data_IF_886221377142
#
_entry.id   IF_886221377142
#
_cell.length_a   1.000
_cell.length_b   1.000
_cell.length_c   1.000
_cell.angle_alpha   90.00
_cell.angle_beta   90.00
_cell.angle_gamma   90.00
#
_symmetry.space_group_name_H-M   'P 1'
#
loop_
_entity.id
_entity.type
_entity.pdbx_description
1 polymer ?
#
# COMPACT_ATOMS: atom_id res chain seq x y z
N UNK A 1 -10.89 5.22 16.81
CA UNK A 1 -12.40 5.47 15.69
C UNK A 1 -12.00 6.55 15.30
N UNK A 2 -12.62 7.65 16.85
CA UNK A 2 -12.83 8.53 16.62
C UNK A 2 -11.65 9.64 15.83
N UNK A 3 -10.20 8.87 16.46
CA UNK A 3 -9.05 9.50 16.22
C UNK A 3 -9.12 9.27 14.83
N UNK A 4 -8.92 8.47 14.05
CA UNK A 4 -8.93 7.53 12.89
C UNK A 4 -10.04 8.36 11.95
N UNK A 5 -11.23 8.93 12.47
CA UNK A 5 -11.89 9.53 11.52
C UNK A 5 -11.83 10.67 11.02
N UNK A 6 -11.38 11.09 12.84
CA UNK A 6 -10.74 12.93 12.40
C UNK A 6 -9.82 12.86 11.36
N UNK A 7 -8.76 11.94 11.59
CA UNK A 7 -7.47 11.80 10.96
C UNK A 7 -7.67 11.75 9.10
N UNK A 8 -8.77 10.88 9.01
CA UNK A 8 -9.25 11.01 7.82
C UNK A 8 -9.85 12.04 6.81
N UNK A 9 -10.79 12.71 8.04
CA UNK A 9 -11.63 13.97 7.87
C UNK A 9 -11.00 14.99 7.58
N UNK A 10 -9.52 15.45 8.73
CA UNK A 10 -8.65 16.53 8.14
C UNK A 10 -7.48 15.75 7.35
N UNK A 11 -7.11 15.16 6.82
CA UNK A 11 -6.04 14.99 5.93
C UNK A 11 -5.46 16.01 5.30
N UNK A 12 -4.56 16.65 5.07
CA UNK A 12 -4.14 17.68 4.87
C UNK A 12 -3.46 17.40 3.12
N UNK A 13 -3.99 18.42 2.23
CA UNK A 13 -3.38 17.91 0.89
C UNK A 13 -1.49 17.40 0.99
N UNK A 14 -1.45 16.43 -0.40
CA UNK A 14 -0.46 16.09 -0.19
C UNK A 14 0.76 17.00 0.11
N UNK A 15 1.99 17.30 0.50
CA UNK A 15 3.33 18.17 0.58
C UNK A 15 4.60 17.30 -0.11
N UNK A 16 4.24 17.79 -1.45
CA UNK A 16 5.69 17.03 -2.26
C UNK A 16 6.79 17.43 -2.47
N UNK A 17 7.87 17.06 -1.71
CA UNK A 17 9.23 17.26 -2.10
C UNK A 17 9.81 16.00 -2.99
N UNK A 18 11.29 16.70 -2.77
CA UNK A 18 11.98 14.72 -3.48
C UNK A 18 12.71 13.97 -2.31
N UNK A 19 12.30 12.82 -2.55
CA UNK A 19 12.52 11.74 -1.88
C UNK A 19 12.57 10.37 -2.72
N UNK A 20 13.08 9.57 -1.77
CA UNK A 20 13.59 8.10 -2.18
C UNK A 20 12.46 7.36 -1.95
N UNK A 21 11.79 6.73 -2.67
CA UNK A 21 10.28 6.15 -2.20
C UNK A 21 11.20 4.27 -1.71
N UNK A 22 12.47 4.01 -2.62
CA UNK A 22 12.91 2.88 -2.22
C UNK A 22 13.38 2.75 -0.40
N UNK A 23 13.64 3.91 -0.13
CA UNK A 23 14.38 3.98 1.64
C UNK A 23 12.64 4.01 2.20
N UNK A 24 11.81 4.66 2.32
CA UNK A 24 10.16 4.92 2.83
C UNK A 24 10.27 3.15 2.66
N UNK A 25 9.93 2.59 1.56
CA UNK A 25 9.27 0.97 1.44
C UNK A 25 10.03 0.29 2.72
N UNK A 26 11.51 0.90 1.86
CA UNK A 26 12.46 0.03 3.12
C UNK A 26 12.04 0.24 4.85
N UNK A 27 12.01 1.17 4.96
CA UNK A 27 11.74 1.53 6.78
C UNK A 27 10.44 0.85 6.94
N UNK A 28 9.35 1.45 6.42
CA UNK A 28 8.16 -0.02 6.92
C UNK A 28 8.48 -0.97 7.04
N UNK A 29 9.02 -1.89 5.88
CA UNK A 29 9.32 -3.66 6.16
C UNK A 29 10.11 -3.71 6.96
N UNK A 30 10.99 -2.95 7.61
CA UNK A 30 11.71 -3.15 9.14
C UNK A 30 10.87 -3.50 9.59
N UNK A 31 10.19 -2.54 9.83
CA UNK A 31 9.06 -2.63 11.30
C UNK A 31 8.13 -4.11 11.09
N UNK A 32 7.43 -4.28 10.23
CA UNK A 32 6.82 -5.64 9.55
C UNK A 32 7.38 -6.57 9.64
N UNK A 33 8.72 -6.79 9.62
CA UNK A 33 9.61 -7.73 9.95
C UNK A 33 10.05 -8.48 11.05
N UNK A 34 10.20 -7.59 12.09
CA UNK A 34 10.62 -7.83 13.24
C UNK A 34 9.12 -7.83 13.95
N UNK A 35 7.85 -7.37 13.54
CA UNK A 35 7.09 -7.46 14.33
C UNK A 35 6.23 -9.00 13.87
N UNK A 36 6.53 -9.47 12.83
CA UNK A 36 5.77 -10.56 12.35
C UNK A 36 6.52 -11.81 11.74
N UNK A 37 7.70 -12.05 12.76
CA UNK A 37 8.96 -12.70 11.93
C UNK A 37 8.84 -14.52 11.50
N UNK A 38 7.09 -14.77 11.52
CA UNK A 38 6.71 -16.06 10.85
C UNK A 38 6.22 -16.26 9.20
N UNK A 39 5.84 -14.32 9.13
CA UNK A 39 5.38 -14.06 7.77
C UNK A 39 7.11 -13.73 6.91
N UNK A 40 6.42 -14.33 5.70
CA UNK A 40 7.74 -14.68 4.83
C UNK A 40 7.83 -12.98 4.20
N UNK A 41 8.29 -11.93 4.41
CA UNK A 41 8.43 -10.77 3.26
C UNK A 41 9.51 -10.43 2.38
N UNK A 42 9.16 -10.39 1.46
CA UNK A 42 10.11 -10.29 0.28
C UNK A 42 9.79 -9.13 -0.49
N UNK A 43 11.11 -8.25 -0.77
CA UNK A 43 10.89 -6.93 -1.38
C UNK A 43 12.15 -6.86 -2.48
N UNK A 44 11.23 -6.97 -3.92
CA UNK A 44 12.26 -6.93 -4.92
C UNK A 44 12.35 -5.53 -5.25
N UNK A 45 13.66 -4.74 -4.97
CA UNK A 45 13.94 -3.59 -5.15
C UNK A 45 14.42 -3.08 -6.80
N UNK A 46 14.34 -2.10 -7.04
CA UNK A 46 14.71 -1.47 -8.34
C UNK A 46 15.33 -0.52 -8.03
N UNK A 47 16.79 -0.65 -9.05
CA UNK A 47 17.90 0.70 -9.01
C UNK A 47 17.54 2.02 -9.96
N UNK A 48 16.52 1.13 -10.95
CA UNK A 48 16.55 2.26 -11.95
C UNK A 48 15.12 3.52 -11.37
N UNK A 49 14.56 3.45 -10.29
CA UNK A 49 13.73 3.96 -9.60
C UNK A 49 14.27 5.47 -9.26
N UNK A 50 13.69 6.63 -9.97
CA UNK A 50 14.62 7.76 -9.57
C UNK A 50 13.75 8.37 -8.23
N UNK A 51 14.47 9.15 -7.57
CA UNK A 51 14.57 10.55 -6.98
C UNK A 51 13.09 11.06 -7.23
N UNK A 52 12.10 11.42 -6.96
CA UNK A 52 10.68 11.99 -7.30
C UNK A 52 10.09 13.01 -6.16
N UNK A 53 9.31 13.36 -6.49
CA UNK A 53 8.22 14.36 -5.52
C UNK A 53 7.21 13.45 -5.12
N UNK A 54 7.03 13.53 -4.12
CA UNK A 54 6.43 12.71 -3.10
C UNK A 54 6.04 12.90 -1.51
N UNK A 55 5.42 13.10 -1.07
CA UNK A 55 4.94 13.19 0.66
C UNK A 55 5.19 11.84 1.17
N UNK A 56 6.61 12.24 1.86
CA UNK A 56 7.43 10.82 2.77
C UNK A 56 6.30 10.60 3.62
N UNK A 57 5.99 11.47 4.41
CA UNK A 57 4.96 10.52 5.89
C UNK A 57 3.88 9.94 4.92
N UNK A 58 2.86 10.92 4.22
CA UNK A 58 1.41 9.93 2.84
C UNK A 58 2.11 8.65 2.56
N UNK A 59 3.32 8.93 1.76
CA UNK A 59 3.37 7.52 1.07
C UNK A 59 3.83 5.80 2.08
N UNK A 60 4.60 6.50 3.64
CA UNK A 60 5.05 5.29 4.43
C UNK A 60 3.73 5.49 5.07
N UNK A 61 2.60 5.87 5.11
CA UNK A 61 1.35 5.40 5.75
C UNK A 61 0.87 4.85 4.48
N UNK A 62 0.87 5.04 3.54
CA UNK A 62 -0.46 4.03 2.89
C UNK A 62 0.66 2.58 2.97
N UNK A 63 2.14 2.58 2.44
CA UNK A 63 2.70 1.20 2.71
C UNK A 63 2.28 0.88 4.67
N UNK A 64 2.36 1.09 5.19
CA UNK A 64 1.76 0.70 6.61
C UNK A 64 0.30 0.16 6.28
N UNK A 65 -0.31 1.00 6.08
CA UNK A 65 -2.01 0.50 5.77
C UNK A 65 -1.94 -0.63 4.67
N UNK A 66 -1.58 -1.17 4.01
CA UNK A 66 -1.01 -1.77 2.78
C UNK A 66 -1.10 -3.32 3.19
N UNK A 67 0.29 -3.24 4.53
CA UNK A 67 1.08 -4.30 4.98
C UNK A 67 0.30 -4.64 6.18
N UNK A 68 -0.30 -3.69 6.92
CA UNK A 68 -1.43 -4.13 7.86
C UNK A 68 -2.47 -5.09 7.43
N UNK A 69 -3.04 -4.90 6.21
CA UNK A 69 -4.24 -5.88 5.14
C UNK A 69 -3.55 -6.74 4.96
N UNK A 70 -2.12 -7.02 4.22
CA UNK A 70 -1.67 -8.13 4.04
C UNK A 70 -1.55 -9.01 5.23
N UNK A 71 -1.01 -8.56 6.08
CA UNK A 71 -0.76 -9.58 7.41
C UNK A 71 -2.33 -10.22 7.97
N UNK A 72 -3.17 -9.07 7.85
CA UNK A 72 -4.23 -9.78 8.25
C UNK A 72 -4.77 -10.87 7.87
N UNK A 73 -4.50 -11.04 6.01
CA UNK A 73 -5.28 -11.79 5.48
C UNK A 73 -4.33 -13.16 5.30
N UNK A 74 -2.89 -13.24 5.80
CA UNK A 74 -2.44 -14.27 5.58
C UNK A 74 -2.10 -15.00 6.79
N UNK A 75 -2.39 -16.49 6.87
CA UNK A 75 -2.15 -17.33 8.17
C UNK A 75 -0.21 -16.94 8.57
N UNK A 76 -0.01 -17.77 9.38
CA UNK A 76 0.83 -17.64 10.03
C UNK A 76 2.44 -17.63 9.37
N UNK A 77 2.27 -18.43 8.40
CA UNK A 77 3.44 -19.06 7.54
C UNK A 77 3.24 -18.59 6.01
N UNK A 78 2.56 -17.35 5.81
CA UNK A 78 1.97 -16.74 4.81
C UNK A 78 3.27 -15.74 3.94
N UNK A 79 3.62 -15.25 3.13
CA UNK A 79 4.08 -14.90 2.07
C UNK A 79 3.43 -13.11 1.73
N UNK A 80 4.33 -12.43 1.50
CA UNK A 80 4.24 -11.00 1.08
C UNK A 80 4.71 -10.56 0.14
N UNK A 81 5.14 -10.42 -0.99
CA UNK A 81 6.25 -9.71 -1.83
C UNK A 81 5.88 -8.25 -2.46
N UNK A 82 6.69 -7.31 -1.88
CA UNK A 82 6.48 -6.41 -2.19
C UNK A 82 7.32 -6.45 -4.02
N UNK A 83 6.93 -5.60 -4.64
CA UNK A 83 7.68 -5.21 -5.90
C UNK A 83 7.94 -3.70 -6.10
N UNK A 84 8.79 -3.51 -6.59
CA UNK A 84 9.34 -1.93 -7.24
C UNK A 84 9.61 -1.88 -8.54
N UNK A 85 8.91 -1.01 -9.74
CA UNK A 85 9.60 -0.70 -11.02
C UNK A 85 9.17 0.23 -11.38
N UNK A 86 9.96 0.77 -12.00
CA UNK A 86 10.11 2.05 -13.12
C UNK A 86 9.73 2.09 -14.44
N UNK A 87 9.12 2.93 -14.64
CA UNK A 87 8.32 2.62 -16.72
C UNK A 87 9.19 3.91 -17.20
N UNK A 88 10.42 4.05 -17.19
CA UNK A 88 10.81 5.24 -17.93
C UNK A 88 10.25 5.78 -19.16
N UNK A 89 9.65 4.90 -19.75
CA UNK A 89 8.71 5.43 -20.95
C UNK A 89 7.61 6.32 -20.44
N UNK A 90 6.45 5.44 -19.92
CA UNK A 90 5.34 6.41 -19.27
C UNK A 90 6.15 7.26 -17.92
N UNK A 91 7.20 6.92 -17.34
CA UNK A 91 7.61 7.99 -15.96
C UNK A 91 6.57 7.71 -15.02
N UNK A 92 6.38 6.30 -14.81
CA UNK A 92 5.89 5.69 -13.81
C UNK A 92 5.99 4.93 -12.77
N UNK A 93 6.53 5.12 -11.38
CA UNK A 93 6.98 4.13 -10.47
C UNK A 93 5.60 3.22 -10.26
N UNK A 94 5.85 2.19 -9.93
CA UNK A 94 4.75 1.00 -9.70
C UNK A 94 5.19 0.55 -8.70
N UNK A 95 4.17 0.13 -7.54
CA UNK A 95 4.97 -0.34 -6.38
C UNK A 95 3.21 -1.61 -6.55
N UNK A 96 3.67 -2.72 -5.85
CA UNK A 96 2.90 -4.22 -6.19
C UNK A 96 3.09 -4.68 -4.76
N UNK A 97 2.06 -5.23 -4.00
CA UNK A 97 2.50 -5.33 -2.55
C UNK A 97 1.06 -6.71 -2.70
N UNK A 98 1.69 -8.01 -3.05
CA UNK A 98 1.09 -9.25 -3.14
C UNK A 98 1.17 -10.00 -2.00
N UNK A 99 -0.05 -10.48 -1.33
CA UNK A 99 -0.14 -11.46 -0.46
C UNK A 99 -0.79 -12.80 -0.90
N UNK A 100 -0.49 -14.23 -0.51
CA UNK A 100 -1.21 -15.56 -0.41
C UNK A 100 -2.06 -15.93 0.40
N UNK A 101 -2.73 -14.62 1.04
CA UNK A 101 -3.92 -14.44 2.09
C UNK A 101 -5.10 -15.42 1.59
N UNK A 102 -6.11 -15.02 2.18
CA UNK A 102 -7.32 -15.33 1.78
C UNK A 102 -7.94 -15.29 0.63
N UNK A 103 -7.39 -13.92 0.44
CA UNK A 103 -8.17 -12.90 -0.60
C UNK A 103 -9.50 -11.81 -0.67
N UNK A 104 -10.03 -11.57 -1.32
CA UNK A 104 -11.03 -10.91 -1.02
C UNK A 104 -12.40 -11.39 -2.11
N UNK A 105 -13.42 -11.66 -1.50
CA UNK A 105 -15.04 -12.12 -2.75
C UNK A 105 -14.68 -10.36 -3.43
N UNK A 106 -15.52 -11.14 -5.30
CA UNK A 106 -15.52 -10.37 -5.65
C UNK A 106 -16.82 -8.99 -5.56
N UNK A 107 -17.71 -9.38 -4.68
CA UNK A 107 -18.77 -8.56 -3.93
C UNK A 107 -18.09 -7.58 -3.42
N UNK A 108 -16.52 -7.70 -2.55
CA UNK A 108 -16.34 -6.72 -1.82
C UNK A 108 -15.65 -5.71 -2.51
N UNK A 109 -15.04 -6.15 -3.25
CA UNK A 109 -14.17 -5.23 -4.70
C UNK A 109 -14.70 -4.26 -4.51
N UNK A 110 -15.63 -3.82 -5.06
CA UNK A 110 -15.78 -2.76 -5.69
C UNK A 110 -16.47 -1.88 -4.59
N UNK A 111 -16.03 -2.52 -3.12
CA UNK A 111 -16.33 -1.56 -2.17
C UNK A 111 -15.16 -1.26 -1.38
N UNK A 112 -14.09 -1.86 -1.39
CA UNK A 112 -12.80 -1.60 -0.90
C UNK A 112 -12.56 -0.52 -0.45
N UNK A 113 -13.05 0.59 -1.39
CA UNK A 113 -12.40 2.26 -1.08
C UNK A 113 -13.50 2.86 -0.49
N UNK A 114 -14.55 2.21 0.04
CA UNK A 114 -15.31 3.28 0.81
C UNK A 114 -14.94 3.21 2.22
N UNK A 115 -15.15 4.11 2.76
CA UNK A 115 -15.28 4.62 4.42
C UNK A 115 -15.82 3.41 5.19
N UNK A 116 -15.46 3.11 5.89
CA UNK A 116 -16.07 2.10 6.80
C UNK A 116 -16.46 0.70 6.28
N UNK A 117 -15.77 0.04 4.99
CA UNK A 117 -16.34 -1.08 4.72
C UNK A 117 -15.19 -2.17 5.29
N UNK A 118 -15.28 -2.55 6.42
CA UNK A 118 -14.17 -3.58 6.34
C UNK A 118 -14.73 -5.47 6.51
N UNK A 119 -14.15 -6.20 5.45
CA UNK A 119 -13.77 -7.91 6.27
C UNK A 119 -13.53 -7.58 7.25
N UNK A 120 -12.17 -7.22 8.39
CA UNK A 120 -11.96 -7.59 9.27
C UNK A 120 -12.93 -7.22 10.69
N UNK A 121 -12.60 -8.03 11.42
CA UNK A 121 -13.46 -7.95 12.42
C UNK A 121 -13.42 -7.06 13.60
N UNK A 122 -12.02 -6.16 13.69
CA UNK A 122 -11.45 -5.24 14.28
C UNK A 122 -10.99 -3.68 13.17
N UNK A 123 -11.32 -4.05 12.43
CA UNK A 123 -10.73 -3.14 11.23
C UNK A 123 -11.89 -1.60 11.43
N UNK A 124 -11.46 -0.29 11.45
CA UNK A 124 -12.05 0.75 11.03
C UNK A 124 -12.37 1.16 9.80
N UNK A 125 -12.34 0.07 8.45
CA UNK A 125 -13.16 -0.28 7.42
C UNK A 125 -12.34 1.62 6.66
N UNK A 126 -11.02 2.03 7.32
CA UNK A 126 -10.66 3.76 7.15
C UNK A 126 -9.34 3.43 5.78
N UNK A 127 -8.69 2.03 6.66
CA UNK A 127 -7.25 1.84 5.77
C UNK A 127 -6.99 2.10 4.47
N UNK A 128 -7.75 1.64 3.42
CA UNK A 128 -7.86 1.97 2.06
C UNK A 128 -8.58 3.18 1.24
N UNK A 129 -9.38 3.39 2.10
CA UNK A 129 -9.79 5.15 1.75
C UNK A 129 -8.74 5.87 1.88
N UNK A 130 -8.27 5.81 2.81
CA UNK A 130 -6.85 6.38 2.98
C UNK A 130 -5.94 5.97 2.37
N UNK A 131 -5.58 4.99 1.68
CA UNK A 131 -4.86 5.20 0.61
C UNK A 131 -5.02 5.69 -0.52
N UNK A 132 -5.97 5.85 -0.87
CA UNK A 132 -7.16 5.93 -2.02
C UNK A 132 -6.83 7.40 -2.29
N UNK A 133 -6.95 8.18 -1.34
CA UNK A 133 -6.93 9.31 -1.39
C UNK A 133 -5.60 10.02 -1.32
N UNK A 134 -4.55 9.31 -0.35
CA UNK A 134 -3.16 9.84 -1.15
C UNK A 134 -2.97 9.68 -2.14
N UNK A 135 -3.15 8.07 -2.61
CA UNK A 135 -2.81 7.93 -4.15
C UNK A 135 -3.23 9.45 -5.20
N UNK A 136 -4.58 9.51 -4.97
CA UNK A 136 -5.02 10.40 -5.75
C UNK A 136 -4.68 12.27 -5.74
N UNK A 137 -4.26 12.07 -4.28
CA UNK A 137 -3.38 13.31 -4.27
C UNK A 137 -1.94 13.48 -4.70
N UNK A 138 -1.54 12.41 -5.12
CA UNK A 138 -0.18 11.97 -5.62
C UNK A 138 0.04 11.91 -7.39
N UNK A 139 -1.37 12.22 -7.84
CA UNK A 139 -2.27 12.06 -9.14
C UNK A 139 -1.97 10.69 -9.80
N UNK A 140 -1.66 9.44 -8.80
CA UNK A 140 -1.37 8.01 -8.94
C UNK A 140 -3.01 7.34 -8.90
N UNK A 141 -2.33 5.91 -9.49
CA UNK A 141 -3.61 5.32 -9.17
C UNK A 141 -3.25 4.15 -8.68
N UNK A 142 -4.63 3.34 -8.30
CA UNK A 142 -4.66 1.72 -7.63
C UNK A 142 -5.73 1.01 -7.66
N UNK A 143 -5.43 0.04 -7.86
CA UNK A 143 -5.95 -0.87 -8.38
C UNK A 143 -5.50 -2.86 -7.34
N UNK A 144 -6.93 -3.19 -7.33
CA UNK A 144 -6.75 -4.62 -6.33
C UNK A 144 -7.18 -5.67 -7.49
N UNK A 145 -6.16 -6.74 -7.66
CA UNK A 145 -6.61 -7.76 -8.56
C UNK A 145 -6.17 -9.16 -7.32
N UNK A 146 -6.85 -10.33 -8.02
CA UNK A 146 -6.82 -11.30 -7.68
C UNK A 146 -5.40 -11.88 -7.39
N UNK A 147 -4.14 -12.48 -6.64
CA UNK A 147 -3.48 -13.11 -7.03
C UNK A 147 -3.11 -14.54 -7.22
N UNK A 148 -1.76 -15.18 -7.72
CA UNK A 148 -2.32 -15.97 -8.13
C UNK A 148 -1.14 -17.17 -7.14
N UNK A 149 -1.74 -18.50 -6.77
CA UNK A 149 -2.35 -19.04 -6.90
C UNK A 149 -3.95 -18.62 -5.60
N UNK A 150 -3.36 -17.58 -4.82
CA UNK A 150 -4.52 -17.35 -4.48
C UNK A 150 -3.96 -15.90 -3.43
N UNK A 151 -4.69 -15.24 -2.74
CA UNK A 151 -4.33 -14.09 -2.25
C UNK A 151 -5.10 -12.98 -3.07
N UNK A 152 -4.41 -11.90 -2.74
CA UNK A 152 -4.76 -10.32 -3.14
C UNK A 152 -3.40 -9.68 -3.46
N UNK A 153 -3.45 -8.92 -4.67
CA UNK A 153 -2.58 -7.99 -5.42
C UNK A 153 -3.12 -6.76 -4.83
N UNK A 154 -2.60 -5.25 -4.01
CA UNK A 154 -2.65 -4.32 -4.59
C UNK A 154 -1.57 -3.30 -5.59
N UNK A 155 -2.15 -2.70 -6.73
CA UNK A 155 -0.82 -2.43 -7.62
C UNK A 155 -1.13 -0.85 -7.60
N UNK A 156 -0.07 -0.06 -6.96
CA UNK A 156 0.16 1.37 -7.12
C UNK A 156 0.90 2.02 -8.19
N UNK A 157 0.18 3.09 -9.04
CA UNK A 157 1.48 3.33 -9.93
C UNK A 157 1.13 5.01 -9.48
N UNK A 158 2.30 5.64 -9.58
CA UNK A 158 3.09 6.83 -9.34
C UNK A 158 3.29 7.73 -10.05
N UNK A 159 3.04 9.02 -10.34
CA UNK A 159 3.55 9.41 -12.05
C UNK A 159 5.43 10.00 -11.23
N UNK A 160 6.53 10.29 -11.90
CA UNK A 160 7.85 11.04 -11.17
C UNK A 160 7.70 12.07 -12.16
N UNK A 161 7.11 12.93 -10.89
CA UNK A 161 7.35 14.50 -11.50
C UNK A 161 8.78 14.99 -10.58
N UNK A 162 9.15 16.15 -11.57
CA UNK A 162 10.50 16.70 -10.67
C UNK A 162 9.79 18.08 -10.23
#
# INVERSE_FOLDING_TARGET
LVDEFSNFARMPAANLAPADIRAIIREALTLYREAHKEVEIVFNDSDEVPIFNLDREQIKRVMINLLDNAIAAVDEKGRIVIDLAYDPILQMVRIEVADDGKGIPPEHKMRLFEPYFSTKKHGTGLGLAIVNTIITDHNGFIRIQDNEPKGTRVIIELPVRK
#
